data_IF_427693518127
#
_entry.id   IF_427693518127
#
_cell.length_a   1.000
_cell.length_b   1.000
_cell.length_c   1.000
_cell.angle_alpha   90.00
_cell.angle_beta   90.00
_cell.angle_gamma   90.00
#
_symmetry.space_group_name_H-M   'P 1'
#
loop_
_entity.id
_entity.type
_entity.pdbx_description
1 polymer ?
#
# COMPACT_ATOMS: atom_id res chain seq x y z
N UNK A 1 3.76 -9.04 -17.44
CA UNK A 1 4.44 -7.59 -17.33
C UNK A 1 5.97 -8.08 -17.29
N UNK A 2 7.02 -7.54 -17.94
CA UNK A 2 8.39 -8.30 -17.60
C UNK A 2 9.32 -6.68 -16.62
N UNK A 3 8.58 -6.14 -16.20
CA UNK A 3 8.99 -4.85 -15.64
C UNK A 3 8.84 -5.46 -13.92
N UNK A 4 9.62 -4.70 -13.30
CA UNK A 4 9.38 -4.57 -11.81
C UNK A 4 8.32 -3.22 -11.06
N UNK A 5 7.53 -3.11 -10.38
CA UNK A 5 6.45 -2.84 -10.10
C UNK A 5 7.11 -2.13 -9.13
N UNK A 6 6.50 -0.45 -8.79
CA UNK A 6 6.14 0.33 -7.21
C UNK A 6 5.21 -0.05 -6.81
N UNK A 7 5.42 -0.58 -5.78
CA UNK A 7 3.92 -0.65 -4.85
C UNK A 7 3.87 0.06 -3.57
N UNK A 8 2.45 1.07 -3.28
CA UNK A 8 2.26 1.27 -1.89
C UNK A 8 1.51 0.67 -0.59
N UNK A 9 2.28 0.15 -0.11
CA UNK A 9 1.47 -0.42 1.22
C UNK A 9 1.23 0.53 2.61
N UNK A 10 -0.05 0.29 2.86
CA UNK A 10 -0.83 1.26 3.61
C UNK A 10 -2.32 0.67 4.55
N UNK A 11 -1.99 0.65 5.81
CA UNK A 11 -3.14 -0.06 6.82
C UNK A 11 -3.66 0.99 7.25
N UNK A 12 -4.56 1.13 7.92
CA UNK A 12 -5.43 1.34 9.05
C UNK A 12 -4.83 0.56 10.58
N UNK A 13 -4.67 1.45 11.39
CA UNK A 13 -4.24 0.00 12.47
C UNK A 13 -4.51 -1.39 12.58
N UNK A 14 -6.29 -1.20 12.74
CA UNK A 14 -7.16 -2.44 12.98
C UNK A 14 -6.82 -3.38 11.91
N UNK A 15 -6.63 -2.85 10.36
CA UNK A 15 -6.31 -3.35 9.32
C UNK A 15 -4.68 -3.83 8.87
N UNK A 16 -3.51 -3.61 9.49
CA UNK A 16 -2.37 -3.87 9.52
C UNK A 16 -2.02 -5.40 9.79
N UNK A 17 -2.78 -6.12 10.54
CA UNK A 17 -2.55 -7.81 10.52
C UNK A 17 -3.22 -8.34 9.59
N UNK A 18 -4.62 -7.90 8.92
CA UNK A 18 -4.84 -8.32 7.42
C UNK A 18 -3.79 -8.00 6.85
N UNK A 19 -3.16 -6.84 6.46
CA UNK A 19 -2.26 -6.40 5.21
C UNK A 19 -1.11 -7.43 5.55
N UNK A 20 -0.83 -7.65 6.44
CA UNK A 20 0.53 -8.63 7.04
C UNK A 20 -0.05 -10.24 6.87
N UNK A 21 -0.70 -10.41 6.89
CA UNK A 21 -1.38 -11.64 6.79
C UNK A 21 -2.18 -12.08 4.72
N UNK A 22 -1.98 -10.78 4.11
CA UNK A 22 -2.17 -10.77 3.20
C UNK A 22 -0.95 -10.85 2.36
N UNK A 23 -0.19 -9.87 2.86
CA UNK A 23 1.52 -9.59 2.20
C UNK A 23 2.22 -10.96 2.31
N UNK A 24 2.20 -11.79 3.68
CA UNK A 24 2.84 -13.46 3.61
C UNK A 24 2.07 -13.91 2.35
N UNK A 25 0.60 -14.23 2.35
CA UNK A 25 -0.04 -14.77 0.96
C UNK A 25 0.51 -14.79 -0.46
N UNK A 26 1.43 -13.35 -0.68
CA UNK A 26 1.48 -12.96 -1.88
C UNK A 26 3.11 -12.87 -1.94
N UNK A 27 3.35 -12.78 -0.86
CA UNK A 27 5.13 -12.81 -0.80
C UNK A 27 6.01 -13.00 -1.96
N UNK A 28 5.71 -14.37 -2.69
CA UNK A 28 6.37 -14.64 -3.99
C UNK A 28 6.20 -13.31 -5.22
N UNK A 29 5.21 -12.68 -5.23
CA UNK A 29 5.04 -11.63 -6.26
C UNK A 29 5.47 -10.41 -5.39
N UNK A 30 5.40 -9.87 -4.05
CA UNK A 30 5.94 -8.61 -3.40
C UNK A 30 7.22 -8.65 -4.00
N UNK A 31 7.80 -9.70 -3.54
CA UNK A 31 9.51 -10.24 -3.67
C UNK A 31 10.30 -9.91 -4.94
N UNK A 32 9.79 -9.76 -5.93
CA UNK A 32 10.07 -9.27 -7.55
C UNK A 32 9.74 -8.22 -7.67
N UNK A 33 9.48 -7.23 -6.68
CA UNK A 33 8.50 -5.41 -6.60
C UNK A 33 8.98 -5.23 -6.11
N UNK A 34 9.19 -3.55 -5.92
CA UNK A 34 9.84 -2.44 -5.17
C UNK A 34 8.55 -2.23 -4.17
N UNK A 35 8.47 -1.70 -3.32
CA UNK A 35 7.75 -1.55 -1.93
C UNK A 35 8.00 -0.38 -1.41
N UNK A 36 7.05 0.38 -0.98
CA UNK A 36 6.86 1.31 -0.19
C UNK A 36 5.71 1.52 1.14
N UNK A 37 6.31 1.20 2.24
CA UNK A 37 5.33 1.45 3.28
C UNK A 37 5.19 2.15 4.17
N UNK A 38 4.32 3.16 4.39
CA UNK A 38 4.32 3.74 5.74
C UNK A 38 4.09 3.67 6.99
N UNK A 39 4.90 4.47 8.02
CA UNK A 39 5.89 3.96 8.88
C UNK A 39 5.07 2.60 10.07
N UNK A 40 4.01 2.38 10.43
CA UNK A 40 4.12 0.99 11.20
C UNK A 40 3.80 0.17 10.24
N UNK A 41 3.20 0.40 8.90
CA UNK A 41 2.93 -0.71 8.30
C UNK A 41 3.76 -1.32 7.50
N UNK A 42 4.78 -0.41 7.32
CA UNK A 42 6.24 -0.76 6.43
C UNK A 42 6.85 -1.92 7.09
N UNK A 43 6.84 -1.34 8.67
CA UNK A 43 7.76 -1.63 9.73
C UNK A 43 7.05 -3.24 10.56
N UNK A 44 5.42 -3.62 10.53
CA UNK A 44 5.03 -4.89 10.52
C UNK A 44 5.12 -5.86 9.31
N UNK A 45 4.77 -5.22 8.56
CA UNK A 45 5.10 -6.22 6.70
C UNK A 45 6.70 -6.59 7.13
N UNK A 46 8.15 -6.47 7.18
CA UNK A 46 9.36 -6.46 7.17
C UNK A 46 9.91 -7.17 8.33
N UNK A 47 9.28 -6.61 9.46
CA UNK A 47 9.22 -8.13 10.69
C UNK A 47 8.83 -9.28 10.01
N UNK A 48 7.96 -9.31 9.76
CA UNK A 48 7.43 -10.90 8.92
C UNK A 48 8.05 -10.69 8.25
N UNK A 49 8.09 -10.55 6.58
CA UNK A 49 8.70 -10.76 5.67
C UNK A 49 10.21 -9.73 5.44
N UNK A 50 11.25 -9.79 5.93
CA UNK A 50 12.49 -9.13 6.21
C UNK A 50 13.22 -9.23 5.11
N UNK A 51 13.28 -10.03 3.84
CA UNK A 51 13.53 -10.27 2.46
C UNK A 51 13.27 -9.55 1.47
N UNK A 52 12.03 -8.26 2.14
CA UNK A 52 10.97 -7.73 1.04
C UNK A 52 12.75 -6.62 0.67
N UNK A 53 11.89 -6.13 -0.71
CA UNK A 53 12.48 -4.35 -0.89
C UNK A 53 11.68 -3.55 -0.35
N UNK A 54 11.54 -3.17 0.35
CA UNK A 54 10.89 -2.09 1.43
C UNK A 54 11.12 -0.88 1.86
N UNK A 55 10.70 0.32 1.46
CA UNK A 55 11.52 1.50 1.92
C UNK A 55 10.20 1.95 2.77
N UNK A 56 10.40 2.52 4.42
CA UNK A 56 9.96 2.77 5.25
C UNK A 56 9.29 4.39 4.98
N UNK A 57 8.09 4.78 4.62
CA UNK A 57 8.00 6.17 4.56
C UNK A 57 7.51 6.90 6.21
N UNK A 58 7.28 7.84 6.39
CA UNK A 58 6.55 8.48 7.52
C UNK A 58 5.06 7.52 7.94
N UNK A 59 4.88 7.86 9.03
CA UNK A 59 3.50 7.15 9.34
C UNK A 59 2.00 7.85 8.41
N UNK A 60 0.73 7.57 8.37
CA UNK A 60 0.15 8.38 7.68
C UNK A 60 0.00 9.82 7.81
N UNK A 61 -0.70 9.74 9.59
CA UNK A 61 -0.67 11.13 9.95
C UNK A 61 0.29 11.99 9.99
N UNK A 62 1.45 11.72 9.79
CA UNK A 62 2.94 12.51 9.85
C UNK A 62 3.09 12.50 8.67
N UNK A 63 2.14 12.44 7.50
CA UNK A 63 2.65 12.81 6.17
C UNK A 63 3.21 11.45 5.01
N UNK A 64 2.90 10.24 5.68
CA UNK A 64 3.08 8.74 4.39
C UNK A 64 2.36 9.03 3.51
N UNK A 65 1.10 9.30 3.65
CA UNK A 65 -0.42 9.42 2.80
C UNK A 65 0.51 10.37 1.61
N UNK A 66 0.66 11.47 1.97
CA UNK A 66 1.11 12.55 1.07
C UNK A 66 2.68 12.17 0.48
N UNK A 67 3.69 11.51 1.10
CA UNK A 67 4.56 11.17 0.05
C UNK A 67 4.28 10.05 -1.34
N UNK A 68 3.43 9.00 -0.93
CA UNK A 68 2.58 8.46 -1.40
C UNK A 68 1.78 8.87 -2.66
N UNK A 69 1.41 10.25 -2.38
CA UNK A 69 0.28 10.61 -3.11
C UNK A 69 1.08 11.67 -4.23
N UNK A 70 2.38 12.11 -3.70
CA UNK A 70 3.32 12.70 -4.41
C UNK A 70 3.63 11.47 -5.20
N UNK A 71 4.16 10.73 -5.36
CA UNK A 71 5.21 9.47 -6.14
C UNK A 71 4.07 9.48 -7.13
N UNK A 72 2.72 9.09 -6.81
CA UNK A 72 1.80 8.66 -7.48
C UNK A 72 1.63 9.98 -8.72
N UNK A 73 1.50 11.15 -8.20
CA UNK A 73 1.62 12.24 -9.17
C UNK A 73 2.88 12.65 -9.85
N UNK A 74 4.05 11.60 -9.47
CA UNK A 74 4.79 11.72 -10.31
C UNK A 74 5.22 10.56 -10.95
N UNK A 75 4.37 9.56 -11.21
CA UNK A 75 4.48 8.29 -12.09
C UNK A 75 5.49 7.48 -11.79
N UNK A 76 5.88 7.95 -10.30
CA UNK A 76 6.57 7.12 -9.51
C UNK A 76 6.24 5.42 -8.99
N UNK A 77 4.92 5.39 -8.26
CA UNK A 77 4.22 4.51 -8.18
C UNK A 77 3.06 3.90 -9.06
N UNK A 78 3.44 2.35 -9.46
CA UNK A 78 2.49 1.91 -9.97
C UNK A 78 1.09 1.26 -9.61
N UNK A 79 1.28 1.07 -8.27
CA UNK A 79 -0.21 0.51 -7.85
C UNK A 79 -0.09 0.47 -5.84
N UNK A 80 -1.35 0.51 -5.79
CA UNK A 80 -1.95 1.05 -4.47
C UNK A 80 -2.54 0.15 -3.44
N UNK A 81 -1.62 -0.65 -2.47
CA UNK A 81 -3.03 -1.67 -1.66
C UNK A 81 -2.85 -0.98 -0.68
N UNK A 82 -4.05 -0.13 0.09
CA UNK A 82 -4.54 0.59 1.33
C UNK A 82 -5.56 -0.16 1.95
N UNK A 83 -5.40 -0.53 3.03
CA UNK A 83 -6.47 -1.71 3.83
C UNK A 83 -7.36 -0.05 4.63
N UNK A 84 -8.39 0.15 4.17
CA UNK A 84 -9.01 1.02 4.99
C UNK A 84 -9.48 0.92 5.76
N UNK A 85 -9.93 0.88 7.35
CA UNK A 85 -10.47 0.75 8.31
C UNK A 85 -11.78 1.29 7.94
N UNK A 86 -13.10 0.86 7.82
CA UNK A 86 -14.08 1.45 7.42
C UNK A 86 -15.29 1.98 8.49
N UNK A 87 -14.94 1.83 9.52
CA UNK A 87 -15.98 1.52 10.84
C UNK A 87 -15.14 3.04 11.73
N UNK A 88 -13.89 3.01 12.01
CA UNK A 88 -13.19 3.84 12.91
C UNK A 88 -12.91 5.41 12.50
N UNK A 89 -13.29 6.28 12.81
CA UNK A 89 -12.68 8.06 12.36
C UNK A 89 -11.15 7.66 12.62
N UNK A 90 -10.87 8.44 11.15
CA UNK A 90 -9.35 8.58 10.87
C UNK A 90 -9.39 10.28 11.50
N UNK A 91 -8.20 10.77 12.21
CA UNK A 91 -7.86 11.92 12.34
C UNK A 91 -7.03 12.67 11.01
N UNK A 92 -6.68 11.51 9.66
CA UNK A 92 -6.45 12.01 8.94
C UNK A 92 -7.20 11.66 7.76
N UNK A 93 -8.56 11.70 7.96
CA UNK A 93 -9.32 11.57 6.66
C UNK A 93 -9.60 12.03 5.45
N UNK A 94 -8.75 13.17 5.60
CA UNK A 94 -8.34 13.91 4.71
C UNK A 94 -7.50 13.92 3.61
N UNK A 95 -6.59 13.11 4.07
CA UNK A 95 -5.51 12.05 3.20
C UNK A 95 -6.00 11.31 3.34
N UNK A 96 -6.08 10.52 3.22
CA UNK A 96 -7.21 9.26 3.10
C UNK A 96 -7.73 9.60 1.89
N UNK A 97 -8.80 9.72 1.65
CA UNK A 97 -9.96 10.62 0.69
C UNK A 97 -8.73 10.78 -0.66
N UNK A 98 -7.33 11.86 -0.35
CA UNK A 98 -6.99 12.86 -0.94
C UNK A 98 -6.14 11.46 -1.81
N UNK A 99 -5.64 10.60 -1.26
CA UNK A 99 -4.24 9.39 -1.93
C UNK A 99 -5.58 9.15 -2.63
N UNK A 100 -6.83 8.09 -2.20
CA UNK A 100 -7.67 7.33 -3.08
C UNK A 100 -8.12 8.00 -4.39
N UNK A 101 -7.88 9.64 -4.57
CA UNK A 101 -8.39 10.52 -5.31
C UNK A 101 -7.36 10.99 -6.51
N UNK A 102 -6.34 10.53 -6.22
CA UNK A 102 -4.95 10.76 -6.66
C UNK A 102 -4.86 9.26 -7.47
N UNK A 103 -4.59 8.09 -6.99
CA UNK A 103 -4.86 6.81 -7.76
C UNK A 103 -6.22 6.71 -8.65
N UNK A 104 -6.44 7.56 -8.06
CA UNK A 104 -8.33 7.43 -9.66
C UNK A 104 -7.83 8.00 -10.45
N UNK A 105 -7.32 9.41 -10.14
CA UNK A 105 -7.08 10.19 -11.75
C UNK A 105 -5.88 10.00 -11.93
N UNK A 106 -4.67 9.22 -11.63
CA UNK A 106 -3.79 8.72 -12.41
C UNK A 106 -3.98 7.03 -12.94
N UNK A 107 -5.14 6.63 -12.85
CA UNK A 107 -5.65 5.36 -13.34
C UNK A 107 -4.56 4.30 -12.93
N UNK A 108 -4.30 4.07 -11.92
CA UNK A 108 -3.15 3.15 -11.49
C UNK A 108 -4.26 1.99 -10.21
N UNK A 109 -4.04 1.04 -10.50
CA UNK A 109 -4.53 -0.85 -9.72
C UNK A 109 -4.61 -0.10 -8.11
N UNK A 110 -5.64 0.44 -7.69
CA UNK A 110 -5.78 0.10 -6.27
C UNK A 110 -6.73 -0.81 -5.75
N UNK A 111 -6.36 -1.26 -4.07
CA UNK A 111 -7.33 -1.54 -3.75
C UNK A 111 -7.39 -1.52 -2.05
N UNK A 112 -8.49 -1.32 -1.53
CA UNK A 112 -8.93 -0.62 -0.93
C UNK A 112 -9.38 -1.76 0.40
N UNK A 113 -8.92 -3.08 0.42
CA UNK A 113 -9.79 -4.32 1.06
C UNK A 113 -8.68 -5.62 0.04
N UNK A 114 -9.23 -6.87 1.49
CA UNK A 114 -8.07 -8.10 1.18
C UNK A 114 -8.46 -8.64 -0.45
N UNK A 115 -9.95 -8.29 -0.33
CA UNK A 115 -10.91 -8.84 -1.70
C UNK A 115 -10.12 -8.42 -3.16
N UNK A 116 -10.42 -7.05 -3.28
CA UNK A 116 -9.70 -6.39 -4.54
C UNK A 116 -8.22 -6.17 -4.36
N UNK A 117 -7.66 -6.50 -3.27
CA UNK A 117 -5.74 -6.56 -3.37
C UNK A 117 -5.45 -8.12 -3.84
N UNK A 118 -6.04 -9.32 -3.65
CA UNK A 118 -6.09 -10.25 -4.06
C UNK A 118 -6.25 -10.58 -5.11
N UNK A 119 -7.42 -9.83 -5.59
CA UNK A 119 -7.92 -10.06 -7.52
C UNK A 119 -6.79 -9.29 -8.08
N UNK A 120 -6.44 -8.30 -7.88
CA UNK A 120 -5.68 -7.03 -8.33
C UNK A 120 -4.24 -8.18 -8.91
N UNK A 121 -3.68 -9.21 -7.38
CA UNK A 121 -2.28 -9.34 -7.52
C UNK A 121 -2.67 -10.28 -8.17
N UNK A 122 -3.73 -11.62 -8.34
CA UNK A 122 -4.23 -12.58 -9.28
C UNK A 122 -3.89 -11.80 -10.72
N UNK A 123 -4.58 -10.79 -11.37
CA UNK A 123 -4.52 -10.43 -12.41
C UNK A 123 -2.91 -10.07 -12.94
N UNK A 124 -2.37 -9.51 -12.60
CA UNK A 124 -0.74 -9.39 -12.65
C UNK A 124 -0.01 -10.16 -12.79
N UNK A 125 0.03 -11.76 -12.23
CA UNK A 125 0.60 -13.06 -12.24
C UNK A 125 0.16 -13.15 -13.65
#
# INVERSE_FOLDING_TARGET
MTRQLAIGLVAHDDKKADLVAWAKANAAFLEKNVLYGTGTTGGRVLEALPQLQLTRLKSGPLGGDQQLGAMIAEGRLDMLIFFVDPLSPQPHDVDVKALIRLATLADIPFACNTATATLVVRGLQ
#
